data_IF_023314701602
#
_entry.id   IF_023314701602
#
_cell.length_a   1.000
_cell.length_b   1.000
_cell.length_c   1.000
_cell.angle_alpha   90.00
_cell.angle_beta   90.00
_cell.angle_gamma   90.00
#
_symmetry.space_group_name_H-M   'P 1'
#
loop_
_entity.id
_entity.type
_entity.pdbx_description
1 polymer ?
#
# COMPACT_ATOMS: atom_id res chain seq x y z
N UNK A 1 -5.26 -11.89 3.08
CA UNK A 1 -5.18 -11.22 2.21
C UNK A 1 -3.31 -11.54 1.88
N UNK A 2 -2.68 -11.26 0.52
CA UNK A 2 -1.36 -12.05 0.74
C UNK A 2 -0.48 -11.11 -0.33
N UNK A 3 0.70 -10.82 0.03
CA UNK A 3 1.75 -9.68 -0.63
C UNK A 3 2.66 -10.51 -1.57
N UNK A 4 2.67 -9.25 -2.63
CA UNK A 4 3.01 -9.47 -4.19
C UNK A 4 4.63 -8.90 -4.20
N UNK A 5 5.72 -9.54 -4.64
CA UNK A 5 7.04 -8.62 -5.14
C UNK A 5 6.42 -7.90 -6.12
N UNK A 6 6.74 -6.59 -5.95
CA UNK A 6 6.49 -5.81 -6.95
C UNK A 6 7.90 -5.47 -8.22
N UNK A 7 8.87 -5.89 -7.09
CA UNK A 7 9.97 -5.50 -7.44
C UNK A 7 10.78 -6.63 -8.89
N UNK A 8 10.08 -7.63 -8.75
CA UNK A 8 11.27 -8.78 -10.21
C UNK A 8 10.89 -8.04 -11.00
N UNK A 9 12.13 -8.60 -11.71
CA UNK A 9 11.78 -7.99 -13.62
C UNK A 9 12.48 -6.60 -13.85
N UNK A 10 12.65 -5.51 -12.74
CA UNK A 10 13.00 -4.51 -12.83
C UNK A 10 14.25 -4.09 -12.83
N UNK A 11 14.54 -3.16 -13.62
CA UNK A 11 16.16 -2.33 -13.34
C UNK A 11 16.19 -1.13 -12.87
N UNK A 12 17.40 -0.58 -12.47
CA UNK A 12 17.99 0.59 -11.22
C UNK A 12 17.87 1.45 -12.69
N UNK A 13 17.45 2.74 -12.16
CA UNK A 13 17.07 3.93 -12.90
C UNK A 13 18.26 4.84 -12.40
N UNK A 14 18.94 5.80 -13.27
CA UNK A 14 19.69 7.16 -12.84
C UNK A 14 19.28 7.71 -11.64
N UNK A 15 17.88 7.95 -11.59
CA UNK A 15 17.50 8.56 -10.01
C UNK A 15 17.44 8.18 -8.83
N UNK A 16 17.44 6.60 -9.12
CA UNK A 16 17.43 5.72 -7.90
C UNK A 16 16.82 4.75 -7.82
N UNK A 17 15.27 5.40 -8.68
CA UNK A 17 14.64 4.48 -8.71
C UNK A 17 14.41 3.17 -9.59
N UNK A 18 13.47 2.68 -9.40
CA UNK A 18 13.40 0.94 -10.27
C UNK A 18 12.07 1.38 -11.26
N UNK A 19 12.72 1.42 -12.80
CA UNK A 19 12.10 1.15 -13.74
C UNK A 19 11.72 -0.38 -14.81
N UNK A 20 11.36 -0.27 -15.71
CA UNK A 20 10.80 -1.46 -16.45
C UNK A 20 9.86 -2.33 -16.41
N UNK A 21 8.77 -3.16 -16.54
CA UNK A 21 7.83 -3.76 -16.65
C UNK A 21 8.08 -4.93 -15.24
N UNK A 22 7.20 -4.74 -14.85
CA UNK A 22 6.84 -6.27 -13.74
C UNK A 22 7.33 -7.18 -14.40
N UNK A 23 7.93 -8.48 -13.80
CA UNK A 23 7.97 -9.75 -14.10
C UNK A 23 7.14 -10.30 -13.25
N UNK A 24 5.51 -10.75 -13.41
CA UNK A 24 4.99 -11.54 -13.02
C UNK A 24 4.76 -12.75 -12.82
N UNK A 25 5.63 -13.00 -13.56
CA UNK A 25 5.38 -15.06 -13.79
C UNK A 25 5.13 -15.69 -12.46
N UNK A 26 6.20 -15.18 -11.76
CA UNK A 26 6.43 -15.48 -10.34
C UNK A 26 5.28 -15.49 -9.47
N UNK A 27 4.73 -14.76 -9.82
CA UNK A 27 3.20 -14.08 -9.10
C UNK A 27 2.40 -14.67 -9.68
N UNK A 28 2.26 -15.03 -10.82
CA UNK A 28 1.11 -15.63 -11.49
C UNK A 28 1.29 -17.32 -11.29
N UNK A 29 2.21 -17.43 -11.23
CA UNK A 29 2.62 -19.22 -11.03
C UNK A 29 1.93 -19.69 -9.76
N UNK A 30 2.49 -18.25 -8.15
CA UNK A 30 2.09 -18.67 -7.29
C UNK A 30 0.46 -18.62 -6.79
N UNK A 31 0.03 -17.71 -7.70
CA UNK A 31 -1.48 -17.55 -7.62
C UNK A 31 -2.59 -18.51 -7.86
N UNK A 32 -1.71 -19.15 -9.17
CA UNK A 32 -2.34 -20.41 -9.64
C UNK A 32 -1.92 -21.59 -9.16
N UNK A 33 -0.92 -21.67 -8.30
CA UNK A 33 -1.00 -22.95 -6.60
C UNK A 33 -1.59 -22.62 -6.04
N UNK A 34 -2.03 -21.30 -5.49
CA UNK A 34 -3.20 -21.48 -4.67
C UNK A 34 -4.31 -21.88 -4.83
N UNK A 35 -4.66 -21.46 -6.33
CA UNK A 35 -6.16 -21.98 -6.54
C UNK A 35 -6.16 -23.43 -6.70
N UNK A 36 -5.52 -23.82 -7.29
CA UNK A 36 -5.23 -25.17 -7.76
C UNK A 36 -4.87 -26.07 -6.22
N UNK A 37 -4.78 -25.49 -5.22
CA UNK A 37 -5.27 -26.02 -3.54
C UNK A 37 -6.26 -25.88 -3.25
N UNK A 38 -7.04 -24.61 -3.48
CA UNK A 38 -8.26 -24.66 -3.20
C UNK A 38 -8.19 -23.58 -1.83
N UNK A 39 -7.28 -22.95 -2.09
CA UNK A 39 -6.98 -21.95 -0.93
C UNK A 39 -7.75 -20.54 -1.04
N UNK A 40 -8.43 -20.44 0.09
CA UNK A 40 -9.06 -19.18 -0.03
C UNK A 40 -8.30 -17.67 0.79
N UNK A 41 -7.71 -17.20 -0.69
CA UNK A 41 -7.03 -15.83 -0.76
C UNK A 41 -8.48 -14.54 -0.98
N UNK A 42 -8.27 -13.85 0.03
CA UNK A 42 -9.38 -12.27 0.00
C UNK A 42 -8.60 -11.49 -0.78
N UNK A 43 -7.53 -11.35 -1.02
CA UNK A 43 -6.76 -10.22 -1.42
C UNK A 43 -5.19 -10.49 -2.24
N UNK A 44 -4.80 -10.13 -3.32
CA UNK A 44 -3.47 -9.74 -3.63
C UNK A 44 -2.85 -8.39 -3.33
N UNK A 45 -2.39 -8.20 -2.70
CA UNK A 45 -1.21 -6.30 -2.41
C UNK A 45 -0.09 -6.81 -3.57
N UNK A 46 0.02 -5.78 -4.15
CA UNK A 46 1.14 -5.53 -4.70
C UNK A 46 2.59 -4.50 -4.19
N UNK A 47 3.38 -5.15 -4.40
CA UNK A 47 4.57 -4.62 -3.29
C UNK A 47 4.50 -3.87 -2.10
N UNK A 48 5.22 -2.86 -1.40
CA UNK A 48 5.21 -2.50 -0.03
C UNK A 48 6.29 -1.11 -0.38
N UNK A 49 5.62 -0.28 0.28
CA UNK A 49 6.54 1.11 0.67
C UNK A 49 7.18 1.53 -0.94
N UNK A 50 6.71 1.37 -2.17
CA UNK A 50 7.15 2.11 -3.22
C UNK A 50 6.71 3.16 -4.00
N UNK A 51 5.61 3.94 -3.16
CA UNK A 51 5.07 4.54 -3.32
C UNK A 51 5.77 6.40 -3.26
N UNK A 52 5.58 7.48 -4.25
CA UNK A 52 5.88 8.55 -3.72
C UNK A 52 7.70 8.27 -3.36
N UNK A 53 8.51 8.79 -2.58
CA UNK A 53 9.78 9.09 -2.26
C UNK A 53 10.16 7.21 -1.73
N UNK A 54 9.44 6.34 -1.70
CA UNK A 54 9.48 5.32 -0.78
C UNK A 54 10.39 4.91 0.15
N UNK A 55 10.42 3.53 0.73
CA UNK A 55 11.13 3.30 1.75
C UNK A 55 12.48 2.26 0.90
N UNK A 56 13.67 2.59 1.13
CA UNK A 56 14.98 1.88 0.42
C UNK A 56 14.58 1.56 -1.37
N UNK A 57 13.66 2.20 -1.70
CA UNK A 57 13.35 1.87 -3.17
C UNK A 57 11.93 2.99 -3.60
N UNK A 58 11.66 3.49 -5.10
CA UNK A 58 10.73 3.84 -5.46
C UNK A 58 10.37 3.09 -6.98
N UNK A 59 8.61 3.13 -7.32
CA UNK A 59 8.54 2.67 -8.83
C UNK A 59 7.73 4.50 -8.54
N UNK A 60 7.80 4.55 -10.25
CA UNK A 60 6.99 5.71 -10.46
C UNK A 60 5.82 5.39 -10.66
N UNK A 61 4.14 6.35 -10.42
CA UNK A 61 2.73 5.73 -10.16
C UNK A 61 2.57 5.28 -12.06
N UNK A 62 2.88 5.30 -12.54
CA UNK A 62 2.50 5.41 -14.03
C UNK A 62 2.66 4.11 -14.44
N UNK A 63 4.34 3.36 -14.15
CA UNK A 63 4.57 2.19 -13.93
C UNK A 63 3.98 1.28 -12.89
N UNK A 64 3.63 1.57 -12.07
CA UNK A 64 2.99 1.09 -10.96
C UNK A 64 1.88 0.61 -11.44
N UNK A 65 0.72 1.77 -12.03
CA UNK A 65 0.02 1.70 -12.61
C UNK A 65 -0.76 0.44 -13.79
N UNK A 66 0.43 0.35 -14.61
CA UNK A 66 0.70 -0.92 -15.50
C UNK A 66 0.49 -2.31 -14.70
N UNK A 67 1.42 -2.11 -13.68
CA UNK A 67 2.17 -3.52 -12.74
C UNK A 67 0.26 -3.86 -12.14
N UNK A 68 -0.56 -3.14 -11.55
CA UNK A 68 -1.34 -3.25 -11.09
C UNK A 68 -3.02 -3.83 -12.06
N UNK A 69 -2.79 -3.09 -13.38
CA UNK A 69 -4.00 -3.65 -14.61
C UNK A 69 -2.75 -5.32 -14.40
N UNK A 70 -1.43 -5.42 -14.77
CA UNK A 70 -1.16 -6.71 -14.87
C UNK A 70 -1.55 -7.73 -13.84
N UNK A 71 -1.31 -7.25 -12.57
CA UNK A 71 -1.99 -8.41 -11.51
C UNK A 71 -3.49 -8.36 -11.57
N UNK A 72 -4.32 -7.36 -11.89
CA UNK A 72 -5.59 -7.71 -11.94
C UNK A 72 -6.09 -8.26 -13.26
N UNK A 73 -5.70 -8.95 -14.52
CA UNK A 73 -5.39 -9.42 -15.56
C UNK A 73 -5.30 -11.09 -14.79
N UNK A 74 -4.18 -10.88 -14.00
CA UNK A 74 -3.81 -12.69 -13.44
C UNK A 74 -4.90 -13.09 -12.87
N UNK A 75 -5.23 -12.25 -11.71
CA UNK A 75 -6.27 -12.63 -11.02
C UNK A 75 -7.88 -12.72 -11.78
N UNK A 76 -8.00 -12.23 -12.71
CA UNK A 76 -9.18 -12.31 -13.05
C UNK A 76 -8.90 -13.60 -13.87
N UNK A 77 -7.82 -13.96 -15.10
CA UNK A 77 -7.08 -15.65 -15.67
C UNK A 77 -7.38 -16.43 -14.11
N UNK A 78 -7.30 -16.54 -13.49
CA UNK A 78 -6.85 -17.59 -12.25
C UNK A 78 -7.96 -17.84 -11.53
N UNK A 79 -9.22 -17.17 -11.45
CA UNK A 79 -10.51 -17.59 -10.66
C UNK A 79 -11.27 -17.86 -11.26
N UNK A 80 -11.86 -18.45 -11.15
CA UNK A 80 -13.46 -18.84 -11.43
C UNK A 80 -14.86 -18.53 -10.54
N UNK A 81 -15.28 -17.52 -10.60
CA UNK A 81 -16.07 -16.97 -9.93
C UNK A 81 -16.15 -15.66 -9.07
N UNK A 82 -15.96 -15.74 -7.74
CA UNK A 82 -16.10 -15.05 -6.85
C UNK A 82 -14.29 -14.63 -6.81
N UNK A 83 -13.42 -13.34 -6.60
CA UNK A 83 -12.25 -12.75 -7.14
C UNK A 83 -11.85 -12.62 -5.76
N UNK A 84 -10.86 -12.48 -5.69
CA UNK A 84 -9.71 -12.19 -4.09
C UNK A 84 -9.60 -10.65 -5.09
N UNK A 85 -9.79 -9.82 -3.68
CA UNK A 85 -9.45 -7.91 -4.19
C UNK A 85 -7.99 -7.86 -4.59
N UNK A 86 -8.22 -6.68 -5.78
CA UNK A 86 -6.65 -5.80 -6.16
C UNK A 86 -6.21 -5.28 -5.31
N UNK A 87 -5.26 -5.19 -4.42
CA UNK A 87 -4.55 -4.29 -3.05
C UNK A 87 -3.35 -3.53 -3.64
N UNK A 88 -3.33 -2.45 -3.71
CA UNK A 88 -1.99 -1.37 -3.71
C UNK A 88 -2.31 -0.09 -3.21
N UNK A 89 -0.94 0.63 -3.60
CA UNK A 89 0.40 0.09 -3.49
C UNK A 89 1.04 -0.77 -2.62
N UNK A 90 0.37 -0.22 -0.82
CA UNK A 90 0.97 -0.59 0.46
C UNK A 90 1.90 0.20 0.83
N UNK A 91 1.89 0.89 0.78
CA UNK A 91 3.04 2.32 0.72
C UNK A 91 2.48 4.01 1.53
N UNK A 92 3.63 4.52 1.68
CA UNK A 92 3.48 6.25 2.22
C UNK A 92 2.20 6.99 1.32
N UNK A 93 1.39 8.00 1.73
CA UNK A 93 0.38 8.89 0.87
C UNK A 93 1.57 10.03 0.82
N UNK A 94 1.51 9.48 -1.00
CA UNK A 94 2.37 10.81 -1.89
C UNK A 94 0.51 11.43 -2.82
N UNK A 95 0.62 12.66 -2.76
CA UNK A 95 -0.79 13.35 -3.30
C UNK A 95 -0.31 13.15 -4.87
N UNK A 96 0.55 13.42 -5.43
CA UNK A 96 0.60 13.29 -6.83
C UNK A 96 0.37 11.82 -7.50
N UNK A 97 1.76 10.95 -6.81
CA UNK A 97 1.20 9.53 -6.97
C UNK A 97 0.31 9.25 -6.86
N UNK A 98 -0.57 9.10 -5.58
CA UNK A 98 -1.91 8.62 -5.44
C UNK A 98 -2.82 9.14 -6.60
N UNK A 99 -2.85 10.50 -7.00
CA UNK A 99 -3.85 10.76 -7.70
C UNK A 99 -3.61 10.36 -9.45
N UNK A 100 -2.06 9.85 -9.83
CA UNK A 100 -1.95 9.42 -10.82
C UNK A 100 -2.52 7.83 -10.76
N UNK A 101 -2.04 7.10 -10.08
CA UNK A 101 -2.16 5.63 -9.76
C UNK A 101 -4.00 6.00 -10.13
N UNK A 102 -4.42 6.33 -9.17
CA UNK A 102 -5.82 6.14 -9.10
C UNK A 102 -6.74 6.79 -10.57
N UNK A 103 -5.75 7.67 -10.95
CA UNK A 103 -6.21 7.96 -12.63
C UNK A 103 -6.16 6.81 -13.36
N UNK A 104 -5.19 6.37 -13.56
CA UNK A 104 -4.78 5.10 -14.60
C UNK A 104 -5.04 3.70 -14.29
N UNK A 105 -5.42 3.43 -13.34
CA UNK A 105 -6.37 2.40 -12.97
C UNK A 105 -7.81 2.06 -12.86
N UNK A 106 -8.67 3.29 -13.65
CA UNK A 106 -9.69 3.38 -14.43
C UNK A 106 -10.53 1.75 -15.25
N UNK A 107 -11.53 2.16 -14.60
CA UNK A 107 -12.70 2.34 -14.03
C UNK A 107 -12.24 0.90 -12.53
N UNK A 108 -12.09 -0.08 -13.37
CA UNK A 108 -12.01 -1.33 -12.12
C UNK A 108 -11.15 -1.83 -11.99
N UNK A 109 -9.48 -1.36 -11.88
CA UNK A 109 -8.47 -2.50 -12.57
C UNK A 109 -7.76 -2.41 -10.91
N UNK A 110 -8.12 -1.83 -10.00
CA UNK A 110 -8.04 -1.72 -8.41
C UNK A 110 -9.34 -1.59 -7.28
N UNK A 111 -9.34 -3.04 -6.65
CA UNK A 111 -10.42 -2.49 -5.82
C UNK A 111 -10.26 -1.77 -4.67
N UNK A 112 -8.71 -1.77 -4.08
CA UNK A 112 -8.63 -0.89 -2.89
C UNK A 112 -7.34 -0.40 -3.06
N UNK A 113 -7.36 0.96 -2.41
CA UNK A 113 -5.83 1.95 -2.13
C UNK A 113 -5.83 1.64 -1.09
N UNK A 114 -4.45 1.42 -0.80
CA UNK A 114 -3.73 1.07 0.82
C UNK A 114 -2.72 2.56 1.05
N UNK A 115 -2.59 2.51 2.33
CA UNK A 115 -1.63 3.61 2.44
C UNK A 115 -1.52 3.03 3.75
N UNK A 116 0.25 3.48 4.43
CA UNK A 116 0.79 2.78 5.78
C UNK A 116 0.69 4.17 6.53
N UNK A 117 0.55 3.75 7.98
CA UNK A 117 0.77 5.16 8.88
C UNK A 117 1.62 4.89 9.80
N UNK A 118 2.54 5.84 10.02
CA UNK A 118 3.60 5.93 11.63
C UNK A 118 3.56 7.18 11.82
N UNK A 119 2.75 8.02 11.60
CA UNK A 119 3.07 9.58 12.80
C UNK A 119 3.60 9.91 14.13
N UNK A 120 3.92 8.84 14.81
CA UNK A 120 4.34 9.12 16.02
C UNK A 120 5.89 9.10 15.36
N UNK A 121 6.75 8.62 14.70
CA UNK A 121 8.01 9.28 14.07
C UNK A 121 8.57 7.49 14.66
N UNK A 122 10.42 7.42 14.78
CA UNK A 122 10.94 6.11 15.44
C UNK A 122 10.45 5.83 16.40
N UNK A 123 10.78 4.13 16.56
CA UNK A 123 10.83 3.92 18.30
C UNK A 123 11.47 4.48 18.73
N UNK A 124 12.82 4.59 18.76
CA UNK A 124 13.90 4.94 19.42
C UNK A 124 13.51 6.62 20.12
N UNK A 125 12.70 7.00 19.87
CA UNK A 125 12.19 8.63 20.08
C UNK A 125 11.63 8.43 21.66
N UNK A 126 12.32 9.24 22.53
CA UNK A 126 11.85 9.16 24.03
C UNK A 126 10.70 10.49 24.31
N UNK A 127 10.02 10.85 23.09
CA UNK A 127 9.08 11.65 23.18
C UNK A 127 7.36 11.33 22.50
N UNK A 128 7.81 10.28 23.10
CA UNK A 128 6.49 9.14 22.09
C UNK A 128 5.35 9.56 22.89
N UNK A 129 4.97 9.35 24.50
CA UNK A 129 4.17 9.29 25.16
C UNK A 129 3.63 11.22 25.20
N UNK A 130 4.70 12.23 25.01
CA UNK A 130 4.31 13.45 24.85
C UNK A 130 3.05 13.80 23.46
N UNK A 131 3.91 12.88 22.45
CA UNK A 131 3.03 12.42 21.45
C UNK A 131 1.74 12.14 21.37
N UNK A 132 1.73 11.24 21.86
CA UNK A 132 0.25 10.02 21.84
C UNK A 132 -0.62 10.61 22.55
N UNK A 133 -0.29 11.27 23.53
CA UNK A 133 -1.53 12.69 24.72
C UNK A 133 -1.50 13.69 24.08
N UNK A 134 -1.32 13.89 23.23
CA UNK A 134 -1.43 15.15 22.68
C UNK A 134 -2.34 15.35 21.01
N UNK A 135 -3.22 15.96 21.43
CA UNK A 135 -3.95 15.35 20.66
C UNK A 135 -4.11 16.47 19.36
N UNK A 136 -3.97 17.47 19.11
CA UNK A 136 -2.71 18.48 17.92
C UNK A 136 -1.83 17.75 17.17
N UNK A 137 -0.99 17.11 18.02
CA UNK A 137 0.26 16.16 17.56
C UNK A 137 -0.53 15.10 16.39
N UNK A 138 -1.88 14.24 16.88
CA UNK A 138 -2.44 12.79 16.27
C UNK A 138 -3.01 13.41 15.21
N UNK A 139 -4.23 15.01 15.06
CA UNK A 139 -4.79 15.33 14.24
C UNK A 139 -4.00 15.36 13.01
N UNK A 140 -2.32 15.79 12.70
CA UNK A 140 -1.70 16.13 11.56
C UNK A 140 -1.83 14.62 10.56
N UNK A 141 -3.03 13.78 10.97
CA UNK A 141 -2.92 12.51 9.96
C UNK A 141 -4.15 13.18 9.47
N UNK A 142 -5.07 14.06 9.73
CA UNK A 142 -6.76 13.90 9.36
C UNK A 142 -6.64 14.74 7.91
N UNK A 143 -5.52 15.10 7.85
CA UNK A 143 -5.20 15.40 6.12
C UNK A 143 -5.16 14.55 5.03
N UNK A 144 -4.45 13.38 5.92
CA UNK A 144 -3.93 12.33 4.59
C UNK A 144 -5.11 11.84 4.54
N UNK A 145 -6.11 11.22 5.44
CA UNK A 145 -7.20 10.27 5.05
C UNK A 145 -8.16 11.36 4.09
N UNK A 146 -8.48 12.55 4.32
CA UNK A 146 -9.60 14.02 3.55
C UNK A 146 -9.12 14.27 2.16
N UNK A 147 -7.68 14.00 1.86
CA UNK A 147 -6.62 14.12 0.55
C UNK A 147 -7.44 12.76 -0.18
N UNK A 148 -6.89 11.65 0.30
CA UNK A 148 -7.40 10.61 -0.43
C UNK A 148 -8.48 10.09 -0.59
N UNK A 149 -9.16 10.59 0.38
CA UNK A 149 -10.77 10.44 0.20
C UNK A 149 -11.31 11.27 -1.27
N UNK A 150 -10.85 12.74 -0.89
CA UNK A 150 -10.90 13.61 -1.92
C UNK A 150 -10.29 12.89 -3.67
N UNK A 151 -9.33 12.59 -3.95
CA UNK A 151 -8.87 11.85 -5.13
C UNK A 151 -9.92 10.66 -4.99
N UNK A 152 -10.37 10.27 -4.71
CA UNK A 152 -11.08 9.42 -4.86
C UNK A 152 -12.42 9.68 -5.35
N UNK A 153 -13.03 10.43 -4.57
CA UNK A 153 -13.92 11.10 -4.98
C UNK A 153 -14.41 11.81 -6.78
N UNK A 154 -13.09 12.70 -6.23
CA UNK A 154 -12.98 13.63 -7.74
C UNK A 154 -12.69 12.69 -8.78
N UNK A 155 -12.20 11.29 -8.55
CA UNK A 155 -11.97 10.49 -9.78
C UNK A 155 -13.36 9.47 -10.29
N UNK A 156 -14.04 9.50 -9.37
CA UNK A 156 -15.66 8.59 -9.30
C UNK A 156 -15.03 7.38 -9.56
N UNK A 157 -14.33 6.90 -9.22
CA UNK A 157 -14.13 5.06 -8.90
C UNK A 157 -14.57 4.56 -8.31
N UNK A 158 -14.57 3.29 -8.01
CA UNK A 158 -15.24 2.20 -7.12
C UNK A 158 -13.93 1.63 -6.48
N UNK A 159 -13.40 2.46 -6.19
CA UNK A 159 -11.63 1.67 -5.19
C UNK A 159 -11.78 2.18 -3.99
N UNK A 160 -11.88 1.68 -3.03
CA UNK A 160 -12.01 1.69 -1.88
C UNK A 160 -10.62 2.55 -1.05
N UNK A 161 -10.84 2.95 0.11
CA UNK A 161 -9.27 3.68 0.61
C UNK A 161 -9.79 2.84 1.97
N UNK A 162 -8.12 1.86 2.06
CA UNK A 162 -8.09 1.25 3.36
C UNK A 162 -6.60 1.54 4.33
N UNK A 163 -6.08 1.35 5.55
CA UNK A 163 -5.10 1.81 5.99
C UNK A 163 -4.56 0.16 6.13
N UNK A 164 -3.31 -0.18 5.00
CA UNK A 164 -2.59 -1.25 4.98
C UNK A 164 -1.93 -1.70 6.17
N UNK A 165 -0.98 -0.43 6.72
CA UNK A 165 -0.34 -1.05 7.72
C UNK A 165 -0.53 0.38 8.65
N UNK A 166 -0.20 0.09 9.91
CA UNK A 166 -0.01 1.05 11.08
C UNK A 166 0.37 0.43 12.07
N UNK A 167 1.26 1.57 12.75
CA UNK A 167 1.73 0.75 14.42
C UNK A 167 2.13 1.89 14.67
N UNK A 168 2.28 3.40 14.30
CA UNK A 168 2.35 4.51 15.34
C UNK A 168 3.87 5.23 15.27
N UNK A 169 4.55 4.14 15.49
CA UNK A 169 5.91 4.87 15.91
C UNK A 169 6.51 3.32 14.99
N UNK A 170 7.44 3.85 13.81
CA UNK A 170 8.14 2.78 13.09
C UNK A 170 9.34 2.21 13.32
N UNK A 171 9.67 1.11 13.01
CA UNK A 171 11.30 0.61 13.73
C UNK A 171 11.09 -0.18 14.74
N UNK A 172 9.85 -1.02 14.64
CA UNK A 172 9.12 -1.61 15.92
C UNK A 172 8.89 -1.40 16.52
N UNK A 173 8.48 0.12 17.25
CA UNK A 173 8.33 0.77 18.30
C UNK A 173 8.97 1.21 19.22
N UNK A 174 8.33 1.16 20.72
CA UNK A 174 9.53 1.39 21.63
C UNK A 174 8.63 0.64 22.67
N UNK A 175 9.56 -0.21 23.43
CA UNK A 175 9.40 -1.31 24.66
C UNK A 175 8.53 -0.06 25.80
N UNK A 176 7.81 -0.89 26.34
CA UNK A 176 7.38 0.28 27.96
C UNK A 176 6.63 1.24 27.54
N UNK A 177 6.15 1.69 25.75
CA UNK A 177 5.07 2.63 25.44
C UNK A 177 4.67 1.98 24.30
N UNK A 178 4.64 1.42 23.20
CA UNK A 178 4.15 0.88 22.09
C UNK A 178 3.65 -0.70 22.46
N UNK A 179 3.64 -1.07 23.44
CA UNK A 179 3.40 -2.21 23.82
C UNK A 179 2.66 -1.94 25.44
N UNK A 180 2.39 -0.79 25.70
CA UNK A 180 1.75 -0.49 27.34
C UNK A 180 0.09 0.32 27.21
N UNK A 181 -0.19 0.35 27.97
CA UNK A 181 -1.92 0.81 28.09
C UNK A 181 -1.91 2.30 27.00
N UNK A 182 -0.55 3.05 27.58
CA UNK A 182 -0.69 4.93 26.86
C UNK A 182 -0.70 4.62 25.49
N UNK A 183 -0.30 3.70 24.61
CA UNK A 183 -0.39 3.45 23.13
C UNK A 183 -1.96 3.23 22.41
N UNK A 184 -3.05 3.36 23.60
CA UNK A 184 -4.18 2.94 23.38
C UNK A 184 -5.11 4.44 23.03
N UNK A 185 -4.43 5.84 23.45
CA UNK A 185 -4.95 6.58 23.09
C UNK A 185 -4.35 6.97 21.40
N UNK A 186 -3.51 6.39 20.51
CA UNK A 186 -2.92 6.52 19.44
C UNK A 186 -4.27 5.87 18.56
#
# INVERSE_FOLDING_TARGET
VFGLNALNGRVPMPDGSMGGPWDYTNAASFIHYTVSKGYDIYGWELGNELSGSGVGTRVGADQYAADVINLNQVVDKAYQGSKPLVIAPGGFFDAGWFTELVAKTKPNQMDVITHHIYNLGPGVDTHLVEKILNPSYLDNMVSTFSNLQGILKSAGTSTTAWVGEAGGAYNSGHHLVTDAFVFSFW
#
